data_IF_757670881103
#
_entry.id   IF_757670881103
#
_cell.length_a   1.000
_cell.length_b   1.000
_cell.length_c   1.000
_cell.angle_alpha   90.00
_cell.angle_beta   90.00
_cell.angle_gamma   90.00
#
_symmetry.space_group_name_H-M   'P 1'
#
loop_
_entity.id
_entity.type
_entity.pdbx_description
1 polymer ?
#
# COMPACT_ATOMS: atom_id res chain seq x y z
N UNK A 1 4.91 -2.65 -1.08
CA UNK A 1 4.58 -1.57 -1.62
C UNK A 1 5.95 -0.65 -1.72
N UNK A 2 6.49 -0.32 -2.73
CA UNK A 2 7.35 0.40 -3.15
C UNK A 2 6.49 2.15 -2.26
N UNK A 3 6.82 2.50 -1.05
CA UNK A 3 7.09 3.74 -0.90
C UNK A 3 7.67 4.46 -1.86
N UNK A 4 7.03 5.09 -2.45
CA UNK A 4 7.17 6.43 -3.28
C UNK A 4 7.91 7.60 -2.65
N UNK A 5 9.06 7.53 -1.67
CA UNK A 5 9.54 8.50 -1.34
C UNK A 5 9.97 9.34 -2.11
N UNK A 6 9.35 10.63 -2.36
CA UNK A 6 9.40 11.78 -3.00
C UNK A 6 9.86 12.73 -2.15
N UNK A 7 11.55 12.75 -2.64
CA UNK A 7 12.64 13.67 -2.33
C UNK A 7 11.60 15.21 -2.51
N UNK A 8 10.62 15.54 -1.41
CA UNK A 8 10.17 16.88 -1.67
C UNK A 8 11.04 18.09 -1.33
N UNK A 9 11.91 18.53 -2.12
CA UNK A 9 12.81 19.15 -2.48
C UNK A 9 11.63 20.22 -3.78
N UNK A 10 11.37 21.45 -3.57
CA UNK A 10 10.86 22.54 -4.34
C UNK A 10 9.46 21.77 -4.23
N UNK A 11 9.02 20.91 -3.95
CA UNK A 11 6.98 21.40 -3.44
C UNK A 11 6.74 22.77 -3.22
N UNK A 12 6.53 23.74 -4.21
CA UNK A 12 6.26 25.32 -3.67
C UNK A 12 5.19 25.21 -2.83
N UNK A 13 4.50 24.51 -2.62
CA UNK A 13 3.27 24.84 -1.57
C UNK A 13 3.10 23.71 -0.01
N UNK A 14 3.50 24.55 0.45
CA UNK A 14 3.98 24.11 1.72
C UNK A 14 2.57 23.17 2.34
N UNK A 15 1.09 23.79 2.49
CA UNK A 15 0.09 22.88 2.46
C UNK A 15 0.06 21.57 2.09
N UNK A 16 1.06 21.35 0.59
CA UNK A 16 0.69 19.99 -0.04
C UNK A 16 1.50 18.87 0.53
N UNK A 17 2.95 19.73 0.98
CA UNK A 17 4.07 18.69 2.03
C UNK A 17 3.73 18.71 3.31
N UNK A 18 2.52 19.40 3.67
CA UNK A 18 2.40 19.10 5.50
C UNK A 18 1.29 17.80 5.05
N UNK A 19 0.39 18.05 4.02
CA UNK A 19 -0.37 16.13 3.79
C UNK A 19 0.40 15.04 3.71
N UNK A 20 1.54 15.10 2.87
CA UNK A 20 2.67 13.96 2.89
C UNK A 20 3.64 13.87 3.91
N UNK A 21 3.68 14.70 4.44
CA UNK A 21 4.61 14.61 6.26
C UNK A 21 3.33 13.65 7.05
N UNK A 22 2.39 13.99 6.96
CA UNK A 22 1.38 13.16 8.11
C UNK A 22 0.68 12.56 7.41
N UNK A 23 1.35 12.49 6.46
CA UNK A 23 0.58 10.49 5.54
C UNK A 23 1.44 9.63 5.61
N UNK A 24 2.88 10.47 5.36
CA UNK A 24 4.20 9.19 5.59
C UNK A 24 4.13 9.15 7.33
N UNK A 25 3.91 9.87 8.59
CA UNK A 25 3.77 9.68 9.98
C UNK A 25 2.47 7.94 10.66
N UNK A 26 1.86 8.34 9.74
CA UNK A 26 0.35 7.59 9.59
C UNK A 26 1.12 6.50 8.99
N UNK A 27 1.29 6.54 7.94
CA UNK A 27 2.18 5.18 7.18
C UNK A 27 3.31 4.47 8.15
N UNK A 28 3.90 5.08 8.37
CA UNK A 28 4.62 4.65 9.95
C UNK A 28 4.15 3.89 10.99
N UNK A 29 3.19 4.65 11.55
CA UNK A 29 2.36 4.09 12.10
C UNK A 29 1.90 2.69 12.15
N UNK A 30 1.09 2.58 10.60
CA UNK A 30 0.42 1.31 10.23
C UNK A 30 1.54 0.25 9.67
N UNK A 31 2.76 0.29 9.72
CA UNK A 31 3.76 -0.68 10.17
C UNK A 31 4.05 -1.43 10.69
N UNK A 32 3.19 -1.08 12.75
CA UNK A 32 3.89 -1.41 13.55
C UNK A 32 3.68 -2.82 13.66
N UNK A 33 3.79 -3.92 14.17
CA UNK A 33 4.05 -5.44 14.24
C UNK A 33 3.00 -5.66 15.49
N UNK A 34 2.69 -4.57 16.31
CA UNK A 34 1.78 -4.87 17.18
C UNK A 34 0.78 -3.53 17.67
N UNK A 35 0.01 -3.69 18.01
CA UNK A 35 -0.48 -2.49 18.37
C UNK A 35 -1.24 -2.74 20.04
N UNK A 36 -0.88 -1.37 20.76
CA UNK A 36 -1.39 -1.25 22.26
C UNK A 36 -2.97 -0.46 21.59
N UNK A 37 -3.88 -0.48 22.36
CA UNK A 37 -5.30 0.92 22.52
C UNK A 37 -4.69 2.22 22.55
N UNK A 38 -4.00 2.35 23.02
CA UNK A 38 -3.33 3.88 22.91
C UNK A 38 -2.65 3.86 21.68
N UNK A 39 -1.92 2.99 20.93
CA UNK A 39 -1.59 3.23 19.80
C UNK A 39 -2.23 2.95 18.87
N UNK A 40 -3.82 2.49 19.02
CA UNK A 40 -4.92 2.92 17.75
C UNK A 40 -5.85 4.25 18.04
N UNK A 41 -5.73 3.97 18.86
CA UNK A 41 -6.07 5.99 19.73
C UNK A 41 -5.05 7.06 19.10
N UNK A 42 -4.44 6.66 19.03
CA UNK A 42 -2.87 7.50 18.51
C UNK A 42 -3.25 7.88 17.25
N UNK A 43 -3.11 6.67 16.52
CA UNK A 43 -3.11 5.97 14.90
C UNK A 43 -4.73 6.66 14.24
N UNK A 44 -6.08 6.48 15.24
CA UNK A 44 -7.30 7.32 14.68
C UNK A 44 -7.34 8.69 14.64
N UNK A 45 -6.35 9.72 15.58
CA UNK A 45 -6.12 11.02 15.61
C UNK A 45 -5.70 11.36 14.50
N UNK A 46 -4.08 11.09 14.33
CA UNK A 46 -3.36 10.86 13.36
C UNK A 46 -4.16 11.06 11.99
N UNK A 47 -5.17 9.98 11.44
CA UNK A 47 -5.90 9.83 10.15
C UNK A 47 -7.02 11.08 10.25
N UNK A 48 -7.86 11.14 11.53
CA UNK A 48 -8.61 12.30 11.31
C UNK A 48 -7.49 13.51 11.07
N UNK A 49 -6.31 14.28 11.81
CA UNK A 49 -6.17 15.10 11.91
C UNK A 49 -5.59 15.03 10.05
N UNK A 50 -5.47 14.22 9.27
CA UNK A 50 -4.65 14.03 8.11
C UNK A 50 -6.07 13.92 7.14
N UNK A 51 -7.15 13.43 7.41
CA UNK A 51 -8.11 13.91 6.21
C UNK A 51 -8.56 14.96 6.37
N UNK A 52 -8.67 15.63 7.77
CA UNK A 52 -9.21 16.85 7.82
C UNK A 52 -8.57 18.24 6.76
N UNK A 53 -7.30 17.98 6.67
CA UNK A 53 -6.39 18.75 5.79
C UNK A 53 -6.50 18.12 4.40
N UNK A 54 -6.23 16.79 4.25
CA UNK A 54 -6.70 16.51 2.86
C UNK A 54 -8.02 17.17 1.83
N UNK A 55 -9.20 17.06 2.96
CA UNK A 55 -10.45 17.17 2.40
C UNK A 55 -10.08 18.78 2.66
N UNK A 56 -10.00 19.75 3.21
CA UNK A 56 -9.43 20.74 2.78
C UNK A 56 -9.42 21.54 1.72
N UNK A 57 -7.95 20.81 1.69
CA UNK A 57 -7.24 21.28 0.25
C UNK A 57 -7.80 20.55 -1.17
N UNK A 58 -8.08 19.85 -0.88
CA UNK A 58 -8.79 18.69 -1.70
C UNK A 58 -10.45 19.14 -2.07
N UNK A 59 -10.84 20.30 -1.29
CA UNK A 59 -12.39 20.46 -1.39
C UNK A 59 -13.15 20.28 -2.93
N UNK A 60 -12.23 21.08 -3.29
CA UNK A 60 -13.08 21.39 -4.97
C UNK A 60 -12.74 20.44 -5.92
N UNK A 61 -11.83 19.39 -5.87
CA UNK A 61 -11.15 18.02 -6.75
C UNK A 61 -12.02 16.61 -5.67
N UNK A 62 -12.29 17.18 -4.41
CA UNK A 62 -13.24 15.50 -3.73
C UNK A 62 -14.81 15.36 -3.41
N UNK A 63 -15.03 16.78 -3.69
CA UNK A 63 -16.75 17.21 -4.04
C UNK A 63 -17.26 16.01 -5.29
N UNK A 64 -17.14 14.67 -4.91
CA UNK A 64 -17.90 14.15 -6.33
C UNK A 64 -16.60 12.92 -6.39
N UNK A 65 -15.52 12.71 -6.04
CA UNK A 65 -14.62 11.53 -6.59
C UNK A 65 -15.17 10.62 -4.98
N UNK A 66 -15.48 9.44 -5.55
CA UNK A 66 -15.69 7.81 -4.96
C UNK A 66 -14.31 7.53 -5.24
N UNK A 67 -13.89 6.94 -3.45
CA UNK A 67 -12.28 7.13 -3.46
C UNK A 67 -12.28 5.61 -2.37
N UNK A 68 -12.51 4.48 -2.71
CA UNK A 68 -13.09 3.33 -1.79
C UNK A 68 -12.00 2.97 -0.94
N UNK A 69 -10.87 3.32 -1.25
CA UNK A 69 -9.72 2.89 -0.37
C UNK A 69 -9.27 3.75 0.20
N UNK A 70 -9.09 5.08 0.11
CA UNK A 70 -9.16 6.34 1.46
C UNK A 70 -10.47 6.22 2.13
N UNK A 71 -11.49 6.14 2.00
CA UNK A 71 -12.57 5.73 2.64
C UNK A 71 -12.24 4.84 3.73
N UNK A 72 -12.45 3.29 3.22
CA UNK A 72 -11.56 2.62 3.95
C UNK A 72 -10.67 2.67 5.07
N UNK A 73 -9.61 3.44 4.67
CA UNK A 73 -8.44 3.83 5.38
C UNK A 73 -8.57 4.69 6.73
N UNK A 74 -10.16 5.61 6.30
CA UNK A 74 -10.10 6.62 6.98
C UNK A 74 -11.13 5.60 7.93
N UNK A 75 -12.25 5.06 7.70
CA UNK A 75 -13.13 4.58 8.35
C UNK A 75 -12.81 3.03 9.40
N UNK A 76 -12.19 2.76 8.43
CA UNK A 76 -12.48 1.02 9.03
C UNK A 76 -10.59 0.27 9.33
N UNK A 77 -9.82 1.07 8.46
CA UNK A 77 -8.61 0.60 8.96
C UNK A 77 -8.32 0.28 11.02
N UNK A 78 -8.58 1.12 11.68
CA UNK A 78 -8.57 0.68 13.16
C UNK A 78 -9.53 -0.14 13.46
N UNK A 79 -10.64 -0.21 13.06
CA UNK A 79 -11.25 -1.93 13.99
C UNK A 79 -10.90 -2.47 12.55
N UNK A 80 -10.30 -2.48 11.49
CA UNK A 80 -9.50 -3.64 11.05
C UNK A 80 -8.44 -4.22 11.90
N UNK A 81 -7.64 -3.46 11.95
CA UNK A 81 -6.26 -3.92 13.08
C UNK A 81 -6.94 -4.28 14.64
N UNK A 82 -8.00 -3.85 14.70
CA UNK A 82 -8.17 -4.29 15.95
C UNK A 82 -8.97 -5.88 15.79
N UNK A 83 -9.68 -6.03 15.00
CA UNK A 83 -10.22 -7.39 14.72
C UNK A 83 -8.97 -8.66 14.33
N UNK A 84 -8.33 -7.66 12.96
CA UNK A 84 -7.83 -8.93 12.06
C UNK A 84 -6.37 -9.02 12.38
N UNK A 85 -5.46 -7.76 13.38
CA UNK A 85 -4.16 -7.40 14.00
C UNK A 85 -3.53 -6.83 12.73
N UNK A 86 -1.86 -6.71 12.95
CA UNK A 86 -1.23 -5.56 12.14
C UNK A 86 -1.44 -6.35 10.66
N UNK A 87 -1.53 -4.81 9.88
CA UNK A 87 -2.06 -4.59 8.47
C UNK A 87 -0.53 -5.46 7.48
N UNK A 88 0.36 -5.65 8.10
CA UNK A 88 1.28 -6.04 7.40
C UNK A 88 0.98 -7.41 6.95
N UNK A 89 1.01 -8.27 7.57
CA UNK A 89 0.35 -9.57 7.18
C UNK A 89 -0.50 -9.96 6.25
N UNK A 90 -1.55 -9.17 5.79
CA UNK A 90 -2.62 -9.07 4.63
C UNK A 90 -2.12 -8.42 3.49
N UNK A 91 -0.90 -8.46 3.31
CA UNK A 91 -0.26 -7.29 1.95
C UNK A 91 -0.71 -8.76 0.88
N UNK A 92 -0.94 -7.94 -0.55
CA UNK A 92 -0.30 -8.93 -1.53
C UNK A 92 0.71 -9.47 -2.23
N UNK A 93 2.03 -8.46 -1.44
CA UNK A 93 3.04 -8.54 -2.07
C UNK A 93 3.84 -10.36 -2.22
N UNK A 94 3.75 -10.65 -1.33
CA UNK A 94 3.95 -12.43 -1.71
C UNK A 94 3.56 -12.82 -3.14
N UNK A 95 2.04 -12.91 -3.48
CA UNK A 95 1.42 -13.34 -4.34
C UNK A 95 1.96 -12.61 -5.49
N UNK A 96 1.92 -11.02 -5.33
CA UNK A 96 2.45 -10.39 -6.69
C UNK A 96 4.20 -10.48 -7.04
N UNK A 97 4.69 -11.00 -6.03
CA UNK A 97 6.21 -11.74 -6.38
C UNK A 97 5.82 -13.40 -6.35
N UNK A 98 5.44 -13.80 -6.23
CA UNK A 98 5.35 -15.41 -6.58
C UNK A 98 4.95 -15.08 -8.48
N UNK A 99 3.76 -14.56 -8.52
CA UNK A 99 3.85 -14.22 -9.80
C UNK A 99 4.44 -13.72 -10.96
N UNK A 100 5.51 -12.90 -10.21
CA UNK A 100 6.13 -12.18 -11.09
C UNK A 100 7.57 -13.39 -11.57
N UNK A 101 7.64 -13.80 -10.47
CA UNK A 101 8.90 -15.15 -10.41
C UNK A 101 8.66 -16.24 -11.04
N UNK A 102 7.20 -16.68 -10.68
CA UNK A 102 7.16 -18.28 -11.47
C UNK A 102 6.19 -17.96 -13.14
N UNK A 103 5.52 -16.65 -12.89
CA UNK A 103 4.90 -16.39 -14.55
C UNK A 103 5.32 -15.42 -15.36
N UNK A 104 5.44 -14.40 -15.14
CA UNK A 104 5.65 -13.24 -15.82
C UNK A 104 7.34 -13.67 -16.36
N UNK A 105 8.17 -13.77 -15.68
CA UNK A 105 9.35 -14.01 -16.29
C UNK A 105 9.32 -15.06 -17.43
N UNK A 106 9.22 -16.11 -16.37
CA UNK A 106 9.13 -17.56 -17.15
C UNK A 106 8.45 -17.67 -18.55
N UNK A 107 7.33 -16.62 -19.23
CA UNK A 107 6.09 -16.34 -20.08
C UNK A 107 6.90 -15.70 -21.00
N UNK A 108 7.89 -14.40 -20.43
CA UNK A 108 8.56 -13.64 -21.15
C UNK A 108 10.01 -14.56 -22.04
N UNK A 109 10.43 -15.31 -21.26
CA UNK A 109 11.66 -16.30 -21.68
C UNK A 109 10.90 -16.90 -23.33
N UNK A 110 9.24 -17.65 -22.64
CA UNK A 110 9.03 -18.18 -23.64
C UNK A 110 8.93 -17.55 -25.54
N UNK A 111 9.15 -18.70 -26.48
CA UNK A 111 8.76 -18.39 -27.54
C UNK A 111 6.66 -18.48 -28.03
N UNK A 112 6.10 -18.08 -26.78
CA UNK A 112 4.64 -17.75 -26.92
C UNK A 112 3.48 -19.09 -27.62
N UNK A 113 4.53 -20.23 -27.78
CA UNK A 113 4.17 -21.57 -28.27
C UNK A 113 3.89 -22.03 -27.20
N UNK A 114 3.06 -23.17 -27.28
CA UNK A 114 2.60 -24.19 -25.68
C UNK A 114 3.41 -23.65 -24.45
N UNK A 115 2.96 -22.55 -24.23
CA UNK A 115 3.46 -21.63 -23.11
C UNK A 115 3.25 -22.40 -21.75
N UNK A 116 2.36 -22.91 -20.97
CA UNK A 116 2.13 -23.22 -19.96
C UNK A 116 3.48 -24.65 -20.02
N UNK A 117 3.87 -25.26 -21.16
CA UNK A 117 4.60 -26.30 -20.77
C UNK A 117 5.84 -25.51 -20.94
N UNK A 118 6.53 -24.55 -21.63
CA UNK A 118 7.78 -23.42 -21.26
C UNK A 118 7.90 -23.09 -20.33
N UNK A 119 6.69 -22.95 -19.42
CA UNK A 119 6.75 -22.01 -17.92
C UNK A 119 7.06 -22.95 -17.21
N UNK A 120 6.27 -24.45 -16.76
CA UNK A 120 6.94 -25.13 -16.15
C UNK A 120 7.99 -25.71 -16.18
N UNK A 121 8.81 -26.05 -17.80
CA UNK A 121 10.15 -26.38 -18.00
C UNK A 121 11.06 -25.43 -17.31
N UNK A 122 10.82 -24.40 -17.41
CA UNK A 122 11.80 -22.56 -17.35
C UNK A 122 11.73 -22.60 -15.80
N UNK A 123 10.69 -23.03 -14.73
CA UNK A 123 10.54 -22.78 -13.40
C UNK A 123 11.30 -24.13 -12.93
N UNK A 124 11.07 -24.98 -13.28
CA UNK A 124 11.78 -26.60 -12.96
C UNK A 124 13.79 -26.15 -13.33
N UNK A 125 13.69 -25.84 -14.76
CA UNK A 125 15.01 -25.58 -15.13
C UNK A 125 15.69 -24.47 -13.87
N UNK A 126 15.16 -23.77 -13.39
CA UNK A 126 15.31 -22.55 -12.54
C UNK A 126 15.39 -22.92 -11.14
N UNK A 127 15.05 -24.18 -10.65
CA UNK A 127 14.79 -24.24 -9.46
C UNK A 127 15.83 -25.55 -9.35
N UNK A 128 16.39 -26.37 -10.09
CA UNK A 128 16.91 -27.69 -10.02
C UNK A 128 16.13 -28.56 -9.25
N UNK A 129 14.81 -28.48 -9.48
CA UNK A 129 13.38 -29.66 -8.96
C UNK A 129 13.28 -30.80 -10.05
#
# INVERSE_FOLDING_TARGET
>A
MKVMVFVVDNLLNKDLSEVYVRWNRMYLMSRFERFTESDLENFQIAINEWADLFITLFWNCSSGMKMPKLHSWIYHIVDAIRDFGAINGYTTETYESLHKTYVKIPYRLSNKKDVEMQIMKNVIKKFNI
#
